data_IF_054838119366
#
_entry.id   IF_054838119366
#
_cell.length_a   1.000
_cell.length_b   1.000
_cell.length_c   1.000
_cell.angle_alpha   90.00
_cell.angle_beta   90.00
_cell.angle_gamma   90.00
#
_symmetry.space_group_name_H-M   'P 1'
#
loop_
_entity.id
_entity.type
_entity.pdbx_description
1 polymer ?
#
# COMPACT_ATOMS: atom_id res chain seq x y z
N UNK A 1 -5.34 9.13 -32.59
CA UNK A 1 -5.40 8.58 -31.13
C UNK A 1 -5.30 7.43 -30.97
N UNK A 2 -4.55 7.08 -30.13
CA UNK A 2 -4.55 5.33 -30.08
C UNK A 2 -4.80 4.79 -28.62
N UNK A 3 -6.51 4.79 -29.01
CA UNK A 3 -7.38 4.62 -27.90
C UNK A 3 -6.24 3.23 -27.17
N UNK A 4 -5.87 3.24 -25.77
CA UNK A 4 -5.72 2.06 -24.85
C UNK A 4 -6.98 1.82 -25.11
N UNK A 5 -7.39 0.73 -25.29
CA UNK A 5 -8.29 -0.16 -24.70
C UNK A 5 -7.71 -0.58 -23.04
N UNK A 6 -7.76 0.11 -21.90
CA UNK A 6 -8.49 0.04 -21.06
C UNK A 6 -9.22 -0.84 -20.86
N UNK A 7 -8.85 -1.84 -20.49
CA UNK A 7 -9.75 -3.50 -19.70
C UNK A 7 -10.24 -3.31 -18.66
N UNK A 8 -11.36 -2.71 -17.74
CA UNK A 8 -11.79 -2.28 -17.13
C UNK A 8 -11.63 -3.44 -15.68
N UNK A 9 -12.37 -5.02 -16.30
CA UNK A 9 -12.51 -5.55 -15.67
C UNK A 9 -10.61 -6.34 -14.97
N UNK A 10 -9.47 -6.01 -15.73
CA UNK A 10 -8.45 -5.89 -15.21
C UNK A 10 -7.50 -5.02 -14.67
N UNK A 11 -8.74 -3.72 -15.09
CA UNK A 11 -8.08 -2.62 -13.92
C UNK A 11 -8.60 -2.94 -12.36
N UNK A 12 -9.98 -3.16 -12.29
CA UNK A 12 -10.82 -3.90 -11.17
C UNK A 12 -9.89 -4.91 -10.52
N UNK A 13 -9.36 -5.70 -10.83
CA UNK A 13 -8.37 -6.93 -10.58
C UNK A 13 -7.01 -6.19 -9.95
N UNK A 14 -6.81 -5.54 -10.77
CA UNK A 14 -5.63 -4.83 -10.34
C UNK A 14 -5.54 -4.07 -8.86
N UNK A 15 -6.84 -2.86 -8.95
CA UNK A 15 -6.96 -2.29 -8.06
C UNK A 15 -7.04 -3.10 -6.69
N UNK A 16 -7.93 -4.46 -6.72
CA UNK A 16 -8.28 -5.01 -5.38
C UNK A 16 -6.88 -5.59 -5.01
N UNK A 17 -5.76 -6.41 -5.92
CA UNK A 17 -4.57 -6.60 -5.13
C UNK A 17 -3.86 -5.46 -4.55
N UNK A 18 -4.04 -4.24 -5.05
CA UNK A 18 -3.22 -3.34 -4.44
C UNK A 18 -3.88 -3.37 -3.07
N UNK A 19 -5.48 -2.94 -2.86
CA UNK A 19 -5.58 -3.15 -1.35
C UNK A 19 -5.46 -4.26 -0.59
N UNK A 20 -5.23 -5.38 -1.35
CA UNK A 20 -5.07 -6.16 -0.25
C UNK A 20 -3.60 -6.63 0.33
N UNK A 21 -2.54 -5.93 -0.67
CA UNK A 21 -1.28 -5.69 0.02
C UNK A 21 -1.10 -4.49 0.67
N UNK A 22 -2.26 -3.34 0.56
CA UNK A 22 -2.31 -2.48 1.53
C UNK A 22 -2.72 -3.13 2.87
N UNK A 23 -3.55 -3.81 3.02
CA UNK A 23 -4.69 -4.55 4.40
C UNK A 23 -3.02 -4.98 5.08
N UNK A 24 -2.01 -6.04 4.34
CA UNK A 24 -0.97 -6.72 4.63
C UNK A 24 0.01 -5.90 5.22
N UNK A 25 0.17 -4.48 4.46
CA UNK A 25 1.07 -3.64 5.30
C UNK A 25 0.67 -3.04 6.30
N UNK A 26 -0.59 -2.66 6.31
CA UNK A 26 -1.25 -2.47 7.95
C UNK A 26 -1.21 -3.47 8.77
N UNK A 27 -1.39 -4.67 8.34
CA UNK A 27 -1.35 -5.45 9.36
C UNK A 27 -0.12 -5.55 10.16
N UNK A 28 0.85 -5.55 9.04
CA UNK A 28 1.84 -5.30 9.32
C UNK A 28 2.94 -4.44 10.22
N UNK A 29 2.49 -2.88 10.16
CA UNK A 29 2.38 -1.75 11.18
C UNK A 29 1.99 -2.43 12.52
N UNK A 30 0.91 -2.98 12.65
CA UNK A 30 0.51 -3.26 13.91
C UNK A 30 1.29 -4.38 14.48
N UNK A 31 1.96 -4.98 13.55
CA UNK A 31 2.89 -6.20 14.78
C UNK A 31 3.86 -5.98 14.64
N UNK A 32 4.68 -4.68 13.88
CA UNK A 32 6.27 -3.80 14.27
C UNK A 32 6.50 -3.38 15.85
N UNK A 33 5.17 -2.87 16.34
CA UNK A 33 5.07 -2.26 17.87
C UNK A 33 5.48 -2.88 18.37
N UNK A 34 5.10 -4.60 18.12
CA UNK A 34 5.11 -5.68 19.51
C UNK A 34 6.66 -5.99 18.48
N UNK A 35 7.37 -5.78 18.42
CA UNK A 35 8.85 -6.06 17.92
C UNK A 35 9.30 -5.76 18.95
N UNK A 36 9.70 -6.40 19.84
CA UNK A 36 11.02 -7.19 21.46
C UNK A 36 12.28 -8.10 21.17
N UNK A 37 13.13 -6.99 20.94
CA UNK A 37 14.18 -8.39 21.08
C UNK A 37 14.50 -9.36 22.27
N UNK A 38 13.78 -10.32 21.90
CA UNK A 38 13.52 -11.26 22.76
C UNK A 38 14.12 -12.33 23.72
N UNK A 39 15.22 -12.68 22.86
CA UNK A 39 16.72 -13.59 23.67
C UNK A 39 17.77 -12.47 23.94
N UNK A 40 17.91 -11.62 24.13
CA UNK A 40 18.65 -10.40 24.36
C UNK A 40 18.22 -9.71 26.36
N UNK A 41 18.42 -10.98 26.66
CA UNK A 41 18.22 -10.46 28.17
C UNK A 41 19.27 -10.12 29.00
N UNK A 42 20.62 -10.44 28.53
CA UNK A 42 21.81 -10.27 29.39
C UNK A 42 21.56 -8.51 29.64
N UNK A 43 22.35 -8.41 30.94
CA UNK A 43 22.12 -6.88 31.43
C UNK A 43 23.34 -6.13 31.15
N UNK A 44 24.41 -6.37 30.10
CA UNK A 44 25.37 -6.13 29.85
C UNK A 44 25.79 -5.00 28.67
N UNK A 45 26.33 -4.16 28.66
CA UNK A 45 26.45 -2.92 27.48
C UNK A 45 26.07 -3.42 26.01
N UNK A 46 27.01 -4.34 25.87
CA UNK A 46 26.64 -5.24 24.43
C UNK A 46 25.26 -5.27 24.01
N UNK A 47 24.64 -6.17 24.68
CA UNK A 47 22.96 -6.90 24.90
C UNK A 47 22.33 -5.78 24.67
N UNK A 48 22.64 -4.79 25.89
CA UNK A 48 21.37 -3.06 25.66
C UNK A 48 21.92 -2.55 24.23
N UNK A 49 22.91 -2.51 23.56
CA UNK A 49 23.02 -1.77 22.65
C UNK A 49 22.31 -2.48 21.34
N UNK A 50 22.85 -4.02 21.12
CA UNK A 50 22.07 -4.61 20.66
C UNK A 50 20.45 -4.87 20.72
N UNK A 51 19.99 -4.55 21.61
CA UNK A 51 18.55 -4.44 21.83
C UNK A 51 17.85 -3.18 21.15
N UNK A 52 18.67 -2.07 21.53
CA UNK A 52 18.40 -0.49 20.99
C UNK A 52 18.16 -0.74 19.56
N UNK A 53 18.88 -1.17 18.89
CA UNK A 53 19.60 -0.86 17.09
C UNK A 53 18.61 -1.76 16.40
N UNK A 54 17.93 -2.97 17.30
CA UNK A 54 16.72 -3.96 16.61
C UNK A 54 15.41 -2.76 17.36
N UNK A 55 15.55 -2.25 18.23
CA UNK A 55 14.48 -1.28 18.18
C UNK A 55 14.19 -0.32 17.54
N UNK A 56 15.02 0.50 17.15
CA UNK A 56 15.46 1.92 16.34
C UNK A 56 15.04 1.07 14.60
N UNK A 57 15.81 0.03 14.50
CA UNK A 57 15.15 -0.18 12.98
C UNK A 57 14.25 -1.03 13.19
N UNK A 58 13.09 -1.10 14.09
CA UNK A 58 11.63 -2.03 13.83
C UNK A 58 10.95 -0.62 13.63
N UNK A 59 11.17 0.93 14.93
CA UNK A 59 10.22 1.33 14.90
C UNK A 59 10.80 2.87 15.47
N UNK A 60 12.02 3.34 14.79
CA UNK A 60 12.99 4.47 14.60
C UNK A 60 12.30 5.54 13.93
N UNK A 61 12.62 6.86 14.31
CA UNK A 61 12.02 7.95 12.93
C UNK A 61 12.52 7.79 11.89
N UNK A 62 13.84 7.25 11.35
CA UNK A 62 14.34 7.25 10.33
C UNK A 62 14.45 5.86 9.71
N UNK A 63 14.07 5.35 8.10
CA UNK A 63 15.03 3.86 8.07
C UNK A 63 14.67 3.02 8.43
N UNK A 64 13.34 3.14 9.34
CA UNK A 64 12.90 2.09 10.05
C UNK A 64 11.83 1.03 9.56
N UNK A 65 11.52 0.06 9.96
CA UNK A 65 10.74 -0.71 8.73
C UNK A 65 8.94 -0.33 9.39
N UNK A 66 8.94 0.27 10.26
CA UNK A 66 7.44 1.33 10.28
C UNK A 66 7.63 2.89 9.63
N UNK A 67 8.62 3.46 9.40
CA UNK A 67 8.81 4.61 8.40
C UNK A 67 8.08 4.10 7.12
N UNK A 68 9.44 3.05 6.63
CA UNK A 68 9.27 2.79 5.37
C UNK A 68 8.10 1.85 4.82
N UNK A 69 7.28 1.40 5.59
CA UNK A 69 5.90 0.64 6.13
C UNK A 69 4.97 1.65 5.44
N UNK A 70 5.26 2.94 6.20
CA UNK A 70 4.14 4.23 6.26
C UNK A 70 4.02 4.65 5.03
N UNK A 71 5.31 4.81 4.16
CA UNK A 71 5.56 5.21 2.76
C UNK A 71 5.11 4.64 2.19
N UNK A 72 5.54 2.95 1.94
CA UNK A 72 4.09 2.50 1.18
C UNK A 72 3.43 2.56 1.13
N UNK A 73 2.78 2.24 2.15
CA UNK A 73 0.95 2.91 2.28
C UNK A 73 0.59 3.89 1.64
N UNK A 74 1.16 5.17 1.86
CA UNK A 74 1.03 6.37 0.99
C UNK A 74 1.01 5.96 -0.37
N UNK A 75 1.90 5.99 -0.74
CA UNK A 75 1.89 5.58 -1.79
C UNK A 75 1.18 4.47 -2.79
N UNK A 76 0.60 3.70 -1.82
CA UNK A 76 -0.05 2.66 -2.25
C UNK A 76 -1.69 3.86 -2.15
N UNK A 77 -2.05 3.66 -1.44
CA UNK A 77 -3.42 4.63 -1.84
C UNK A 77 -3.33 5.70 -2.57
N UNK A 78 -2.04 6.93 -3.31
CA UNK A 78 -2.28 7.51 -4.47
C UNK A 78 -2.55 7.07 -5.38
N UNK A 79 -1.74 5.49 -5.63
CA UNK A 79 -2.10 4.68 -6.72
C UNK A 79 -3.22 4.10 -6.82
N UNK A 80 -4.08 3.50 -5.82
CA UNK A 80 -4.97 3.31 -6.06
C UNK A 80 -6.47 4.05 -6.31
N UNK A 81 -6.51 5.77 -5.53
CA UNK A 81 -6.75 6.64 -6.34
C UNK A 81 -7.16 7.10 -7.56
N UNK A 82 -5.29 7.34 -8.00
CA UNK A 82 -5.59 7.08 -8.89
C UNK A 82 -6.28 6.06 -10.34
N UNK A 83 -6.22 4.76 -10.26
CA UNK A 83 -6.66 3.81 -11.08
C UNK A 83 -8.24 4.25 -10.75
N UNK A 84 -8.68 3.99 -9.49
CA UNK A 84 -10.25 4.30 -9.49
C UNK A 84 -10.54 5.21 -10.18
N UNK A 85 -10.20 6.39 -10.47
CA UNK A 85 -10.40 7.79 -10.72
C UNK A 85 -9.97 7.34 -12.83
N UNK A 86 -9.43 6.94 -13.15
CA UNK A 86 -9.44 6.40 -14.32
C UNK A 86 -10.23 5.26 -14.87
N UNK A 87 -10.98 4.78 -14.15
CA UNK A 87 -12.08 3.62 -13.75
C UNK A 87 -13.41 4.11 -14.42
N UNK A 88 -13.30 4.96 -13.11
CA UNK A 88 -14.54 6.21 -13.09
C UNK A 88 -14.83 6.49 -14.34
N UNK A 89 -13.62 7.43 -15.15
CA UNK A 89 -13.89 8.23 -16.43
C UNK A 89 -14.33 6.88 -17.06
N UNK A 90 -13.38 6.38 -17.49
CA UNK A 90 -13.78 4.62 -18.82
C UNK A 90 -15.33 4.37 -18.42
N UNK A 91 -15.55 4.39 -16.96
CA UNK A 91 -17.40 3.94 -17.38
C UNK A 91 -18.13 5.21 -17.77
N UNK A 92 -17.69 6.42 -16.95
CA UNK A 92 -18.17 7.97 -17.92
C UNK A 92 -18.58 7.43 -19.11
N UNK A 93 -17.49 7.13 -19.65
CA UNK A 93 -17.28 7.65 -22.02
C UNK A 93 -18.26 6.66 -22.02
N UNK A 94 -17.84 5.07 -21.19
CA UNK A 94 -18.98 4.06 -21.93
C UNK A 94 -20.49 4.36 -21.71
N UNK A 95 -20.90 4.46 -20.61
CA UNK A 95 -22.08 4.89 -20.49
C UNK A 95 -22.28 6.47 -21.49
N UNK A 96 -21.94 6.93 -21.55
CA UNK A 96 -22.10 8.30 -23.05
C UNK A 96 -22.33 7.28 -24.13
N UNK A 97 -21.31 6.81 -24.77
CA UNK A 97 -21.59 5.56 -25.72
C UNK A 97 -22.65 5.22 -26.12
N UNK A 98 -22.88 4.69 -25.25
CA UNK A 98 -24.32 3.43 -24.73
C UNK A 98 -25.75 4.64 -25.17
N UNK A 99 -25.46 6.01 -24.18
CA UNK A 99 -26.27 6.50 -24.56
C UNK A 99 -27.21 7.26 -25.66
N UNK A 100 -25.71 7.73 -26.65
CA UNK A 100 -25.99 7.95 -28.30
C UNK A 100 -26.15 6.74 -29.04
N UNK A 101 -26.10 5.78 -28.49
CA UNK A 101 -25.98 4.57 -29.74
C UNK A 101 -28.00 4.50 -29.80
N UNK A 102 -28.15 4.54 -28.24
CA UNK A 102 -29.98 4.04 -28.41
C UNK A 102 -30.76 5.51 -28.65
N UNK A 103 -30.24 6.38 -29.46
CA UNK A 103 -30.66 7.82 -29.99
C UNK A 103 -30.48 7.86 -31.43
N UNK A 104 -29.99 6.56 -32.47
CA UNK A 104 -30.12 6.85 -33.47
C UNK A 104 -31.15 5.64 -34.06
#
# INVERSE_FOLDING_TARGET
MAGYNVDPEALEGAIKELEDIQDDLVSLLRQVDDVKPGELTANDDVTNKARQIIQDRATGEQGSLRTSTNELIEKLRDKIASYKETLAEYKRADDAAAADVDRL
#
